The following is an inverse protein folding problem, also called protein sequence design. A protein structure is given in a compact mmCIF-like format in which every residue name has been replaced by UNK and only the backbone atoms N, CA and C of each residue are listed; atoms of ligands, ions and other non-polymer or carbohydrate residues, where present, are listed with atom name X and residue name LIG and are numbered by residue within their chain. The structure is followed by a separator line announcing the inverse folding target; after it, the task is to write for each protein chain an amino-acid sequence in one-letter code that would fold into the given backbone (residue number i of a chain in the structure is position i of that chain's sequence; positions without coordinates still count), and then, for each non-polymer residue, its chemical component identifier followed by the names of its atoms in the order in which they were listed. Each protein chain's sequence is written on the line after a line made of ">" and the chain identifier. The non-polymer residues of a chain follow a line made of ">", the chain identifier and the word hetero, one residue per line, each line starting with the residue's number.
data_IF_623055065431
#
_entry.id   IF_623055065431
#
_cell.length_a   1.000
_cell.length_b   1.000
_cell.length_c   1.000
_cell.angle_alpha   90.00
_cell.angle_beta   90.00
_cell.angle_gamma   90.00
#
_symmetry.space_group_name_H-M   'P 1'
#
loop_
_entity.id
_entity.type
_entity.pdbx_description
1 polymer ?
#
# COMPACT_ATOMS: atom_id res chain seq x y z
N UNK A 1 8.42 12.64 -4.54
CA UNK A 1 8.72 14.26 -5.15
C UNK A 1 7.30 15.14 -4.83
N UNK A 2 7.54 16.33 -4.62
CA UNK A 2 6.48 16.72 -4.46
C UNK A 2 6.61 18.30 -5.45
N UNK A 3 5.75 17.12 -7.01
CA UNK A 3 5.78 18.63 -7.54
C UNK A 3 5.21 19.72 -7.77
N UNK A 4 3.97 19.59 -7.30
CA UNK A 4 3.03 20.86 -7.09
C UNK A 4 2.17 20.77 -5.59
N UNK A 5 2.96 20.38 -4.82
CA UNK A 5 2.85 20.26 -3.40
C UNK A 5 3.67 20.70 -2.27
N UNK A 6 3.03 21.65 -1.31
CA UNK A 6 3.09 21.51 -0.04
C UNK A 6 2.89 21.75 0.77
N UNK A 7 3.80 21.30 1.93
CA UNK A 7 2.85 20.74 3.42
C UNK A 7 2.29 22.01 4.10
N UNK A 8 1.12 21.91 4.53
CA UNK A 8 0.48 22.81 5.44
C UNK A 8 0.08 22.42 6.63
N UNK A 9 -0.71 23.06 7.62
CA UNK A 9 -1.70 22.73 8.70
C UNK A 9 -2.84 23.85 8.80
N UNK A 10 -3.69 22.65 8.46
CA UNK A 10 -5.21 22.79 8.20
C UNK A 10 -5.85 23.25 9.84
N UNK A 11 -6.43 23.74 10.50
CA UNK A 11 -6.82 24.28 11.73
C UNK A 11 -7.76 22.97 11.77
N UNK A 12 -8.70 22.13 11.16
CA UNK A 12 -9.32 21.12 11.25
C UNK A 12 -9.05 19.72 10.69
N UNK A 13 -7.97 19.78 9.73
CA UNK A 13 -7.62 18.60 9.41
C UNK A 13 -6.32 18.21 9.79
N UNK A 14 -5.74 18.77 10.32
CA UNK A 14 -4.41 19.14 10.93
C UNK A 14 -3.24 18.93 9.24
N UNK A 15 -1.87 18.32 9.48
CA UNK A 15 -1.39 18.24 8.03
C UNK A 15 -1.76 17.80 7.54
N UNK A 16 -1.48 18.81 6.47
CA UNK A 16 -1.97 18.39 5.20
C UNK A 16 -1.14 18.50 3.66
N UNK A 17 -1.08 18.63 2.53
CA UNK A 17 -0.81 18.51 1.36
C UNK A 17 -1.80 19.69 0.46
N UNK A 18 -1.11 20.85 0.05
CA UNK A 18 -2.14 21.53 -0.38
C UNK A 18 -1.40 21.98 -1.73
N UNK A 19 -2.07 22.35 -3.08
CA UNK A 19 -0.83 22.38 -4.24
C UNK A 19 -0.52 23.59 -3.91
N UNK A 20 0.96 24.09 -4.68
CA UNK A 20 2.02 25.02 -4.54
C UNK A 20 1.34 26.01 -5.68
N UNK A 21 0.65 25.89 -6.53
CA UNK A 21 -0.10 26.41 -7.46
C UNK A 21 -1.02 26.29 -8.09
N UNK A 22 -1.59 26.73 -9.26
CA UNK A 22 -3.01 26.15 -9.80
C UNK A 22 -2.19 25.16 -10.86
N UNK A 23 -3.50 24.03 -10.43
CA UNK A 23 -3.21 22.52 -11.08
C UNK A 23 -4.42 21.95 -12.61
N UNK A 24 -4.17 21.12 -13.21
CA UNK A 24 -4.94 21.40 -14.44
C UNK A 24 -5.53 19.89 -14.59
N UNK A 25 -6.92 19.62 -14.87
CA UNK A 25 -7.22 17.90 -14.70
C UNK A 25 -5.93 16.99 -15.52
N UNK A 26 -5.48 16.11 -15.09
CA UNK A 26 -5.09 15.35 -15.79
C UNK A 26 -3.48 15.33 -14.81
N UNK A 27 -3.10 16.41 -14.32
CA UNK A 27 -1.67 16.70 -13.86
C UNK A 27 -1.48 15.91 -12.73
N UNK A 28 0.19 15.57 -13.18
CA UNK A 28 0.66 15.05 -11.45
C UNK A 28 1.36 15.97 -11.07
N UNK A 29 0.79 15.85 -9.36
CA UNK A 29 0.79 16.82 -8.54
C UNK A 29 2.00 16.60 -7.50
N UNK A 30 1.88 15.06 -7.33
CA UNK A 30 2.89 14.06 -6.32
C UNK A 30 2.86 12.98 -6.80
N UNK A 31 4.17 12.55 -6.45
CA UNK A 31 4.80 11.01 -7.35
C UNK A 31 5.45 10.70 -6.36
N UNK A 32 5.34 9.24 -5.50
CA UNK A 32 6.30 9.74 -4.36
C UNK A 32 6.37 7.50 -4.44
N UNK A 33 7.58 7.32 -3.93
CA UNK A 33 7.95 5.73 -4.23
C UNK A 33 7.37 5.29 -2.57
N UNK A 34 6.47 3.91 -2.60
CA UNK A 34 6.42 3.30 -1.45
C UNK A 34 7.93 3.07 -0.24
N UNK A 35 7.75 3.36 0.83
CA UNK A 35 8.93 3.10 1.93
C UNK A 35 8.74 2.21 1.74
N UNK A 36 8.00 0.82 2.16
CA UNK A 36 7.90 -0.76 1.75
C UNK A 36 6.88 -1.07 0.90
N UNK A 37 6.87 -1.97 0.51
CA UNK A 37 5.62 -2.77 -0.29
C UNK A 37 6.10 -4.47 -0.04
N UNK A 38 4.89 -5.04 0.01
CA UNK A 38 5.12 -6.85 0.15
C UNK A 38 3.28 -7.58 0.38
N UNK A 39 3.37 -8.90 0.49
CA UNK A 39 2.23 -9.38 0.21
C UNK A 39 1.23 -8.30 1.07
N UNK A 40 -0.22 -8.51 0.76
CA UNK A 40 -1.37 -8.25 1.55
C UNK A 40 -1.69 -8.59 2.10
N UNK A 41 -2.04 -8.29 3.31
CA UNK A 41 -2.85 -8.84 4.97
C UNK A 41 -3.67 -9.86 4.42
N UNK A 42 -3.60 -11.09 4.79
CA UNK A 42 -4.80 -11.95 4.46
C UNK A 42 -4.76 -12.46 3.04
N UNK A 43 -3.75 -12.57 2.40
CA UNK A 43 -3.32 -13.03 0.85
C UNK A 43 -2.84 -14.27 1.49
N UNK A 44 -3.25 -15.12 0.17
CA UNK A 44 -2.44 -17.15 -0.12
C UNK A 44 -0.97 -16.22 -0.57
N UNK A 45 -0.55 -18.00 -0.32
CA UNK A 45 1.16 -17.80 -0.72
C UNK A 45 1.50 -16.84 -2.22
N UNK A 46 2.27 -15.87 -2.15
CA UNK A 46 2.79 -15.36 -3.16
C UNK A 46 4.77 -15.71 -3.36
N UNK A 47 4.29 -15.09 -4.32
CA UNK A 47 6.06 -14.70 -4.33
C UNK A 47 6.79 -13.85 -3.71
N UNK A 48 7.78 -13.61 -3.03
CA UNK A 48 8.30 -12.57 -2.26
C UNK A 48 8.93 -11.41 -3.20
N UNK A 49 9.61 -12.24 -4.61
CA UNK A 49 10.23 -11.30 -5.62
C UNK A 49 9.02 -10.05 -6.31
N UNK A 50 7.92 -11.08 -7.05
CA UNK A 50 6.94 -10.63 -8.01
C UNK A 50 5.83 -10.34 -7.43
N UNK A 51 5.21 -11.05 -6.13
CA UNK A 51 3.52 -11.20 -5.68
C UNK A 51 3.11 -12.34 -6.46
N UNK A 52 3.22 -12.98 -7.63
CA UNK A 52 2.28 -13.65 -8.23
C UNK A 52 1.93 -15.04 -7.36
N UNK A 53 0.77 -15.60 -7.11
CA UNK A 53 -0.04 -16.54 -6.27
C UNK A 53 1.46 -17.57 -7.00
N UNK A 54 1.45 -18.39 -5.61
CA UNK A 54 2.58 -19.80 -6.03
C UNK A 54 1.10 -21.12 -5.63
N UNK A 55 1.72 -22.03 -6.58
CA UNK A 55 1.00 -23.54 -6.10
C UNK A 55 1.72 -23.99 -5.39
N UNK A 56 0.98 -24.32 -3.86
CA UNK A 56 1.74 -25.15 -3.09
C UNK A 56 0.81 -26.56 -3.00
N UNK A 57 1.49 -28.24 -2.39
CA UNK A 57 0.87 -28.82 -2.45
C UNK A 57 0.13 -29.19 -1.14
N UNK A 58 -0.73 -29.78 -0.42
CA UNK A 58 -1.10 -30.16 0.64
C UNK A 58 -0.46 -30.53 1.89
N UNK A 59 0.92 -31.17 1.50
CA UNK A 59 2.04 -30.98 2.16
C UNK A 59 2.40 -30.05 2.37
N UNK A 60 2.57 -28.92 1.64
CA UNK A 60 2.94 -27.41 1.91
C UNK A 60 4.55 -27.89 0.68
N UNK A 61 4.69 -28.91 0.07
CA UNK A 61 5.80 -28.84 -0.90
C UNK A 61 5.67 -28.21 -2.38
N UNK A 62 6.73 -27.48 -2.62
CA UNK A 62 6.41 -26.59 -4.14
C UNK A 62 8.00 -26.52 -4.41
N UNK A 63 8.35 -26.59 -5.95
CA UNK A 63 9.47 -26.01 -6.13
C UNK A 63 9.67 -24.42 -6.65
N UNK A 64 8.58 -23.64 -5.68
CA UNK A 64 9.14 -22.07 -5.72
C UNK A 64 9.28 -21.62 -4.26
N UNK A 65 10.65 -22.65 -3.88
CA UNK A 65 11.27 -21.78 -2.63
C UNK A 65 12.26 -21.30 -2.67
N UNK A 66 13.13 -20.17 -1.98
CA UNK A 66 14.30 -19.75 -1.93
C UNK A 66 15.29 -20.97 -1.38
N UNK A 67 16.05 -21.41 -2.22
CA UNK A 67 17.17 -22.33 -1.47
C UNK A 67 18.30 -21.91 0.16
N UNK A 68 18.32 -20.49 0.16
CA UNK A 68 18.78 -20.36 1.02
C UNK A 68 18.02 -20.16 2.34
N UNK A 69 16.88 -19.78 2.51
CA UNK A 69 16.26 -19.07 3.67
C UNK A 69 14.45 -20.10 3.49
N UNK A 70 14.21 -21.24 2.92
CA UNK A 70 13.14 -21.96 2.27
C UNK A 70 11.61 -20.85 2.26
N UNK A 71 12.03 -19.33 1.74
CA UNK A 71 10.64 -18.29 2.12
C UNK A 71 9.99 -18.72 0.82
N UNK A 72 8.62 -18.50 0.46
CA UNK A 72 8.02 -18.31 -1.48
C UNK A 72 8.99 -17.72 -2.50
N UNK A 73 9.37 -18.43 -3.18
CA UNK A 73 10.17 -17.62 -4.46
C UNK A 73 10.48 -18.20 -5.49
N UNK A 74 9.25 -17.93 -6.41
CA UNK A 74 9.91 -18.28 -8.03
C UNK A 74 10.95 -18.50 -8.73
N UNK A 75 11.32 -19.27 -9.30
CA UNK A 75 13.02 -19.49 -10.08
C UNK A 75 13.05 -18.37 -11.00
N UNK A 76 12.25 -17.74 -11.51
CA UNK A 76 12.61 -16.04 -11.84
C UNK A 76 13.43 -15.08 -11.05
N UNK A 77 12.83 -15.27 -9.63
CA UNK A 77 13.03 -14.26 -8.89
C UNK A 77 14.18 -14.51 -7.93
N UNK A 78 14.72 -16.24 -7.83
CA UNK A 78 15.56 -16.78 -7.08
C UNK A 78 16.85 -16.05 -7.68
N UNK A 79 17.29 -15.58 -9.07
CA UNK A 79 18.29 -14.96 -9.70
C UNK A 79 18.15 -13.65 -9.09
N UNK A 80 17.41 -13.24 -9.40
CA UNK A 80 17.21 -11.07 -9.18
C UNK A 80 18.01 -10.65 -7.70
N UNK A 81 19.15 -10.38 -8.30
CA UNK A 81 19.96 -9.82 -6.88
C UNK A 81 19.34 -8.32 -6.88
N UNK A 82 18.10 -7.87 -7.20
CA UNK A 82 17.63 -6.25 -6.94
C UNK A 82 16.32 -6.87 -6.25
N UNK A 83 15.71 -8.28 -5.67
CA UNK A 83 14.40 -8.62 -4.95
C UNK A 83 14.59 -7.99 -3.57
N UNK A 84 13.55 -7.61 -3.44
CA UNK A 84 13.46 -7.17 -2.11
C UNK A 84 13.16 -8.10 -1.04
N UNK A 85 13.08 -9.78 -1.36
CA UNK A 85 13.32 -10.46 -0.53
C UNK A 85 14.87 -11.01 -0.25
N UNK A 86 15.91 -10.10 -0.72
CA UNK A 86 17.17 -10.37 -0.21
C UNK A 86 17.43 -9.75 1.34
N UNK A 87 16.59 -9.04 1.26
CA UNK A 87 16.61 -8.17 3.18
C UNK A 87 16.12 -9.16 4.29
N UNK A 88 15.28 -9.52 3.88
CA UNK A 88 14.36 -10.65 4.73
C UNK A 88 14.99 -12.15 5.05
N UNK A 89 15.09 -12.63 3.87
CA UNK A 89 16.15 -14.02 3.66
C UNK A 89 17.56 -13.93 4.52
N UNK A 90 18.21 -13.08 4.53
CA UNK A 90 19.33 -13.49 5.66
C UNK A 90 18.58 -13.26 6.56
N UNK A 91 17.67 -12.46 7.49
CA UNK A 91 16.74 -12.13 8.46
C UNK A 91 16.42 -13.68 8.90
N UNK A 92 15.83 -14.38 7.85
CA UNK A 92 14.86 -16.16 7.83
C UNK A 92 16.03 -17.19 7.87
N UNK A 93 16.83 -16.72 7.32
CA UNK A 93 18.05 -17.81 7.29
C UNK A 93 18.77 -18.00 9.01
N UNK A 94 18.96 -16.96 8.93
CA UNK A 94 20.14 -16.58 10.39
C UNK A 94 19.67 -16.63 11.88
N UNK A 95 17.60 -16.81 11.50
CA UNK A 95 16.85 -17.10 12.73
C UNK A 95 16.68 -18.49 12.57
N UNK A 96 16.62 -19.05 11.52
CA UNK A 96 16.36 -20.18 11.10
C UNK A 96 14.96 -20.62 11.40
N UNK A 97 13.82 -19.50 10.90
CA UNK A 97 12.78 -19.44 10.54
C UNK A 97 12.53 -20.02 8.97
N UNK A 98 11.86 -21.33 9.13
CA UNK A 98 11.40 -21.66 8.19
C UNK A 98 9.69 -21.31 7.47
N UNK A 99 9.57 -21.34 6.51
CA UNK A 99 8.15 -20.87 5.66
C UNK A 99 7.68 -22.41 5.49
N UNK A 100 6.28 -22.81 6.24
CA UNK A 100 5.64 -23.83 6.41
C UNK A 100 4.54 -23.79 5.61
N UNK A 101 4.28 -23.43 4.69
CA UNK A 101 3.48 -23.09 4.13
C UNK A 101 1.99 -23.52 4.20
N UNK A 102 1.56 -22.91 5.69
CA UNK A 102 -0.05 -23.10 6.01
C UNK A 102 -1.07 -22.34 5.48
N UNK A 103 -2.22 -22.77 4.86
CA UNK A 103 -2.87 -22.09 3.89
C UNK A 103 -4.39 -22.22 5.32
N UNK A 104 -5.23 -21.07 5.53
CA UNK A 104 -6.15 -21.63 5.75
C UNK A 104 -7.21 -21.97 4.82
N UNK A 105 -9.10 -22.41 5.43
CA UNK A 105 -9.90 -22.38 4.72
C UNK A 105 -10.17 -21.74 3.43
N UNK A 106 -10.23 -20.57 4.29
CA UNK A 106 -10.27 -19.39 3.29
C UNK A 106 -9.18 -19.16 2.36
N UNK A 107 -8.05 -19.55 2.00
CA UNK A 107 -6.80 -19.37 0.99
C UNK A 107 -5.76 -18.24 1.61
N UNK A 108 -5.89 -18.29 3.01
CA UNK A 108 -5.09 -17.32 3.55
C UNK A 108 -4.06 -17.90 3.86
N UNK A 109 -2.63 -17.12 3.82
CA UNK A 109 -1.69 -17.52 4.44
C UNK A 109 -0.84 -16.52 5.39
N UNK A 110 -1.02 -16.56 6.65
CA UNK A 110 -0.99 -15.81 7.96
C UNK A 110 0.43 -15.39 8.23
N UNK A 111 1.65 -16.60 7.29
CA UNK A 111 2.90 -16.28 7.98
C UNK A 111 4.18 -15.13 6.26
N UNK A 112 2.93 -14.62 5.82
CA UNK A 112 3.00 -13.57 4.96
C UNK A 112 3.02 -12.67 5.50
N UNK A 113 1.97 -12.19 6.43
CA UNK A 113 1.39 -11.28 6.98
C UNK A 113 2.63 -10.35 7.79
N UNK A 114 4.04 -10.97 7.94
CA UNK A 114 4.96 -10.50 8.60
C UNK A 114 6.30 -9.72 7.77
N UNK A 115 6.27 -9.86 6.68
CA UNK A 115 7.06 -9.10 5.28
C UNK A 115 6.81 -7.87 4.96
N UNK A 116 5.73 -7.68 4.80
CA UNK A 116 5.51 -5.85 4.72
C UNK A 116 6.43 -5.78 6.03
N UNK A 117 5.56 -5.70 7.54
CA UNK A 117 6.77 -5.05 8.11
C UNK A 117 7.99 -5.50 8.63
N UNK A 118 8.44 -6.49 8.19
CA UNK A 118 9.67 -7.00 8.27
C UNK A 118 10.61 -5.74 7.35
N UNK A 119 10.23 -5.63 5.71
CA UNK A 119 10.55 -4.81 4.67
C UNK A 119 10.71 -3.12 5.31
N UNK A 120 9.47 -2.77 6.28
CA UNK A 120 9.58 -1.80 6.76
C UNK A 120 10.93 -1.53 7.67
N UNK A 121 11.16 -2.40 8.77
CA UNK A 121 12.86 -2.84 9.85
C UNK A 121 13.54 -2.61 8.81
N UNK A 122 13.73 -4.05 7.51
CA UNK A 122 14.79 -3.77 6.85
C UNK A 122 15.23 -2.57 5.84
N UNK A 123 14.18 -2.42 5.16
CA UNK A 123 14.33 -0.94 4.37
C UNK A 123 14.43 0.05 4.88
N UNK A 124 14.99 0.47 6.07
CA UNK A 124 15.33 1.78 6.86
C UNK A 124 17.19 1.38 6.06
N UNK A 125 17.39 2.80 5.58
CA UNK A 125 18.69 2.34 4.73
C UNK A 125 19.59 3.20 5.87
N UNK A 126 20.48 2.49 6.51
CA UNK A 126 21.51 3.42 6.78
C UNK A 126 22.30 3.72 5.63
N UNK A 127 21.86 4.77 4.96
CA UNK A 127 22.31 5.91 3.88
C UNK A 127 22.26 4.61 2.15
N UNK A 128 21.23 4.43 1.78
CA UNK A 128 21.20 3.39 0.49
C UNK A 128 20.21 3.30 -0.03
N UNK A 129 19.89 3.39 -1.67
CA UNK A 129 19.08 3.96 -3.11
C UNK A 129 17.64 3.08 -2.52
N UNK A 130 16.77 3.88 -3.24
CA UNK A 130 15.38 3.22 -3.63
C UNK A 130 15.38 2.05 -4.32
N UNK A 131 14.39 0.89 -4.15
CA UNK A 131 14.47 -0.16 -5.08
C UNK A 131 13.68 0.26 -6.35
N UNK A 132 14.32 -0.66 -7.49
CA UNK A 132 13.69 0.00 -8.59
C UNK A 132 12.82 -0.60 -9.18
N UNK A 133 11.30 -0.40 -9.64
CA UNK A 133 10.51 -1.21 -10.12
C UNK A 133 9.07 -1.18 -10.47
N UNK A 134 8.86 -0.32 -9.24
CA UNK A 134 7.17 -0.75 -8.88
C UNK A 134 6.40 0.75 -8.94
N UNK A 135 6.36 1.08 -10.32
CA UNK A 135 5.35 1.75 -10.81
C UNK A 135 3.99 1.88 -10.13
N UNK A 136 3.59 2.16 -9.35
CA UNK A 136 2.43 2.18 -8.83
C UNK A 136 1.93 3.97 -8.52
N UNK A 137 1.08 4.32 -9.93
CA UNK A 137 0.39 5.62 -10.17
C UNK A 137 -0.79 5.45 -9.41
N UNK A 138 -0.43 5.91 -8.31
CA UNK A 138 -2.13 6.41 -7.51
C UNK A 138 -2.69 7.48 -8.25
N UNK A 139 -2.87 7.37 -9.45
CA UNK A 139 -4.23 8.69 -9.90
C UNK A 139 -5.35 9.43 -9.00
N UNK A 140 -4.79 10.13 -7.97
CA UNK A 140 -6.35 10.69 -7.30
C UNK A 140 -7.01 11.59 -8.13
N UNK A 141 -7.94 10.94 -8.70
CA UNK A 141 -9.14 11.70 -9.56
C UNK A 141 -9.75 12.48 -8.63
N UNK A 142 -9.79 13.92 -8.91
CA UNK A 142 -10.88 14.65 -8.02
C UNK A 142 -11.93 14.52 -8.64
N UNK A 143 -13.06 13.68 -7.41
CA UNK A 143 -14.27 13.82 -7.71
C UNK A 143 -14.95 14.73 -7.56
N UNK A 144 -15.92 15.65 -8.39
CA UNK A 144 -16.38 17.41 -8.27
C UNK A 144 -17.23 17.26 -7.54
N UNK A 145 -17.50 17.87 -6.18
CA UNK A 145 -18.20 18.44 -5.36
C UNK A 145 -18.37 20.01 -5.72
N UNK A 146 -19.25 20.39 -6.78
CA UNK A 146 -20.07 21.26 -7.00
C UNK A 146 -21.58 21.57 -6.33
N UNK A 147 -21.81 21.85 -5.13
CA UNK A 147 -22.67 22.43 -4.64
C UNK A 147 -22.24 23.79 -3.18
N UNK A 148 -22.87 24.75 -4.16
CA UNK A 148 -23.40 25.98 -3.30
C UNK A 148 -22.84 26.18 -1.50
N UNK A 149 -21.55 26.96 -1.57
CA UNK A 149 -21.90 28.23 -0.27
C UNK A 149 -23.41 28.70 -0.32
N UNK A 150 -24.29 28.60 0.40
CA UNK A 150 -25.37 29.01 0.77
C UNK A 150 -25.26 30.14 1.74
N UNK A 151 -25.17 31.55 1.55
CA UNK A 151 -25.24 32.67 2.58
C UNK A 151 -26.39 32.54 3.46
N UNK A 152 -25.86 32.40 4.81
CA UNK A 152 -26.60 32.62 5.84
C UNK A 152 -26.80 33.57 5.93
N UNK A 153 -28.03 34.61 5.42
CA UNK A 153 -29.03 35.70 5.84
C UNK A 153 -29.60 36.56 5.02
N UNK A 154 -31.24 36.59 5.94
CA UNK A 154 -32.12 37.56 5.81
C UNK A 154 -33.23 37.74 4.76
N UNK A 155 -34.35 36.87 4.60
CA UNK A 155 -35.56 37.79 4.66
C UNK A 155 -36.78 36.74 5.60
N UNK A 156 -37.04 36.62 6.80
CA UNK A 156 -38.60 37.26 7.17
C UNK A 156 -39.92 37.63 6.50
N UNK A 157 -40.71 37.07 6.64
CA UNK A 157 -41.79 37.06 5.82
C UNK A 157 -41.92 35.92 5.15
N UNK A 158 -42.94 34.87 5.73
CA UNK A 158 -44.11 34.92 6.06
C UNK A 158 -44.54 33.50 6.53
N UNK A 159 -44.89 33.47 7.87
CA UNK A 159 -46.90 33.39 7.73
C UNK A 159 -47.23 31.84 7.84
N UNK A 160 -46.76 30.85 8.23
CA UNK A 160 -48.06 30.46 9.41
C UNK A 160 -49.04 28.92 8.76
N UNK A 161 -49.30 28.18 9.58
CA UNK A 161 -50.02 27.12 9.01
C UNK A 161 -49.19 26.10 8.29
N UNK A 162 -49.46 24.56 8.91
CA UNK A 162 -50.37 24.03 10.05
C UNK A 162 -49.64 22.60 9.73
N UNK A 163 -49.59 22.25 10.94
CA UNK A 163 -50.11 21.23 11.96
C UNK A 163 -50.91 20.49 10.66
N UNK A 164 -50.96 18.64 10.62
CA UNK A 164 -51.82 17.96 10.42
C UNK A 164 -51.77 17.59 8.96
N UNK A 165 -51.99 15.90 9.09
CA UNK A 165 -52.33 14.96 8.32
C UNK A 165 -51.16 14.21 7.68
N UNK A 166 -50.92 12.90 7.75
CA UNK A 166 -51.67 12.02 8.52
C UNK A 166 -50.57 10.75 9.09
#
# INVERSE_FOLDING_TARGET
>A
MLLKARLEHDTVYGRCLATSEAVERGELVVEELPFAYGPKRESGIVCLGCYRYLQFGEDGDSLDRCELCDWPLCGNCADDASSDHRGECQVFGTARVTFAGNVGEDGVCPQLDCITPLRLVCGCPRGGRPPRGCSHSKTTTKKKNNQKKMEIQKSKKLLSVSQQFR
#
